data_IF_269547997842
#
_entry.id   IF_269547997842
#
_cell.length_a   1.000
_cell.length_b   1.000
_cell.length_c   1.000
_cell.angle_alpha   90.00
_cell.angle_beta   90.00
_cell.angle_gamma   90.00
#
_symmetry.space_group_name_H-M   'P 1'
#
loop_
_entity.id
_entity.type
_entity.pdbx_description
1 polymer ?
#
# COMPACT_ATOMS: atom_id res chain seq x y z
N UNK A 1 -12.78 -9.23 -4.55
CA UNK A 1 -11.94 -7.67 -5.51
C UNK A 1 -10.55 -8.30 -5.97
N UNK A 2 -10.19 -8.21 -7.18
CA UNK A 2 -8.62 -8.75 -7.15
C UNK A 2 -7.95 -7.21 -7.34
N UNK A 3 -6.98 -6.94 -7.01
CA UNK A 3 -6.20 -6.20 -7.35
C UNK A 3 -5.41 -6.83 -8.80
N UNK A 4 -4.71 -5.86 -9.75
CA UNK A 4 -3.92 -5.90 -10.52
C UNK A 4 -2.80 -6.46 -10.34
N UNK A 5 -2.26 -7.55 -10.45
CA UNK A 5 -0.72 -8.54 -10.27
C UNK A 5 0.67 -7.85 -10.76
N UNK A 6 -0.02 -7.13 -11.57
CA UNK A 6 1.63 -5.83 -11.81
C UNK A 6 1.31 -4.65 -11.25
N UNK A 7 0.49 -4.15 -10.45
CA UNK A 7 0.17 -2.97 -10.08
C UNK A 7 0.69 -3.99 -7.96
N UNK A 8 0.61 -5.15 -7.86
CA UNK A 8 0.52 -5.65 -6.52
C UNK A 8 2.20 -6.23 -6.84
N UNK A 9 3.06 -6.41 -7.76
CA UNK A 9 4.26 -6.29 -8.36
C UNK A 9 5.36 -5.57 -7.86
N UNK A 10 4.60 -4.43 -8.55
CA UNK A 10 5.55 -2.63 -8.20
C UNK A 10 5.68 -2.55 -7.04
N UNK A 11 4.78 -2.80 -6.34
CA UNK A 11 4.57 -2.53 -4.71
C UNK A 11 5.43 -3.39 -3.91
N UNK A 12 5.42 -4.66 -4.32
CA UNK A 12 6.66 -5.81 -3.94
C UNK A 12 7.89 -5.07 -3.79
N UNK A 13 8.33 -5.11 -5.38
CA UNK A 13 9.31 -4.77 -5.78
C UNK A 13 9.83 -3.36 -5.22
N UNK A 14 9.36 -2.51 -4.81
CA UNK A 14 9.55 -1.14 -4.61
C UNK A 14 9.99 -1.66 -2.99
N UNK A 15 9.14 -2.31 -1.95
CA UNK A 15 9.34 -2.58 -0.75
C UNK A 15 11.00 -3.47 -0.65
N UNK A 16 10.94 -4.33 -0.98
CA UNK A 16 11.95 -4.90 -1.03
C UNK A 16 13.05 -4.56 -1.84
N UNK A 17 13.18 -3.52 -2.68
CA UNK A 17 14.25 -2.74 -2.99
C UNK A 17 14.76 -1.85 -2.08
N UNK A 18 13.65 -0.89 -1.39
CA UNK A 18 13.87 -0.58 -0.29
C UNK A 18 14.56 -1.00 0.92
N UNK A 19 14.64 -2.49 1.40
CA UNK A 19 14.76 -2.96 2.32
C UNK A 19 13.71 -3.48 2.93
N UNK A 20 12.73 -3.27 3.13
CA UNK A 20 11.68 -2.76 4.26
C UNK A 20 10.79 -4.69 4.35
N UNK A 21 10.68 -4.69 5.40
CA UNK A 21 10.12 -6.25 5.45
C UNK A 21 8.37 -5.86 4.96
N UNK A 22 8.09 -6.89 4.63
CA UNK A 22 6.70 -6.82 3.79
C UNK A 22 6.20 -8.06 3.98
N UNK A 23 4.45 -8.24 3.75
CA UNK A 23 3.98 -9.54 3.63
C UNK A 23 2.70 -9.05 2.61
N UNK A 24 1.66 -10.11 1.61
CA UNK A 24 0.42 -10.15 1.60
C UNK A 24 -0.24 -10.06 2.37
N UNK A 25 -1.36 -8.92 2.17
CA UNK A 25 -2.40 -8.87 3.09
C UNK A 25 -3.29 -8.76 2.23
N UNK A 26 -4.98 -9.06 2.80
CA UNK A 26 -5.97 -8.34 1.94
C UNK A 26 -7.05 -7.11 3.06
N UNK A 27 -7.44 -6.34 2.21
CA UNK A 27 -7.89 -5.34 2.71
C UNK A 27 -9.10 -5.63 3.66
N UNK A 28 -9.58 -5.64 4.68
CA UNK A 28 -10.78 -5.78 5.66
C UNK A 28 -11.46 -4.71 5.09
N UNK A 29 -11.39 -3.53 4.67
CA UNK A 29 -11.80 -2.74 4.63
C UNK A 29 -12.18 -2.10 3.22
N UNK A 30 -13.34 -1.43 3.08
CA UNK A 30 -13.25 -0.74 1.55
C UNK A 30 -12.68 0.16 1.50
N UNK A 31 -12.50 0.63 0.42
CA UNK A 31 -11.67 1.92 -0.20
C UNK A 31 -11.86 2.40 -1.40
N UNK A 32 -11.56 3.47 -2.35
CA UNK A 32 -12.25 4.16 -3.53
C UNK A 32 -10.99 3.34 -4.45
N UNK A 33 -9.96 2.64 -4.08
CA UNK A 33 -9.18 1.68 -5.14
C UNK A 33 -9.58 0.51 -5.27
N UNK A 34 -10.59 -0.16 -4.53
CA UNK A 34 -11.60 -0.99 -4.15
C UNK A 34 -12.69 -1.16 -5.50
N UNK A 35 -13.09 -0.11 -6.02
CA UNK A 35 -13.85 0.88 -7.24
C UNK A 35 -13.17 0.71 -8.60
N UNK A 36 -11.97 1.07 -7.89
CA UNK A 36 -11.46 1.72 -9.67
C UNK A 36 -10.74 0.36 -10.41
N UNK A 37 -10.63 -1.03 -9.12
CA UNK A 37 -9.91 -2.07 -9.89
C UNK A 37 -10.98 -2.98 -10.55
N UNK A 38 -11.70 -1.93 -10.65
CA UNK A 38 -12.39 -2.88 -11.76
C UNK A 38 -12.68 -2.23 -13.66
N UNK A 39 -12.15 -0.82 -13.62
CA UNK A 39 -12.01 0.20 -14.80
C UNK A 39 -10.58 0.06 -14.60
N UNK A 40 -9.74 0.24 -13.97
CA UNK A 40 -8.12 0.81 -14.44
C UNK A 40 -7.70 -0.21 -13.63
N UNK A 41 -6.06 -1.06 -13.86
CA UNK A 41 -5.07 -1.49 -12.98
C UNK A 41 -4.77 -0.74 -11.54
N UNK A 42 -5.26 -1.34 -11.07
CA UNK A 42 -4.69 -0.54 -9.76
C UNK A 42 -4.48 -2.13 -8.49
N UNK A 43 -3.67 -1.18 -7.58
CA UNK A 43 -3.06 -1.63 -6.29
C UNK A 43 -2.86 -0.88 -5.18
N UNK A 44 -2.77 -1.36 -3.96
CA UNK A 44 -3.01 -1.03 -2.79
C UNK A 44 -1.51 -1.11 -1.87
N UNK A 45 -1.40 0.03 -0.95
CA UNK A 45 0.09 -0.23 -0.13
C UNK A 45 -0.13 0.42 1.10
N UNK A 46 -0.09 -0.62 2.29
CA UNK A 46 -0.71 -0.48 3.43
C UNK A 46 1.00 -0.38 4.63
N UNK A 47 0.51 0.36 5.19
CA UNK A 47 1.44 1.08 6.43
C UNK A 47 0.87 0.62 8.08
N UNK A 48 1.74 0.22 8.86
CA UNK A 48 1.11 -0.74 10.36
C UNK A 48 0.77 1.09 10.89
N UNK A 49 -0.65 0.56 11.65
CA UNK A 49 -0.99 1.64 12.99
C UNK A 49 -0.86 0.85 13.72
N UNK A 50 -0.42 1.99 14.89
CA UNK A 50 -0.62 1.33 16.43
C UNK A 50 -2.02 0.66 16.95
N UNK A 51 -1.75 -0.45 16.92
CA UNK A 51 -2.96 -0.99 17.97
C UNK A 51 -3.68 -1.73 17.01
N UNK A 52 -3.60 -1.43 15.55
CA UNK A 52 -5.04 -1.79 14.50
C UNK A 52 -5.91 -0.88 14.78
N UNK A 53 -6.10 0.33 15.58
CA UNK A 53 -7.29 1.30 15.81
C UNK A 53 -6.93 1.94 14.43
N UNK A 54 -8.45 2.39 13.90
CA UNK A 54 -8.91 3.44 13.07
C UNK A 54 -10.05 3.85 13.60
N UNK A 55 -11.00 4.66 13.03
CA UNK A 55 -12.00 5.99 13.20
C UNK A 55 -11.94 5.92 14.79
N UNK A 56 -11.09 6.39 15.26
CA UNK A 56 -10.56 6.62 16.58
C UNK A 56 -9.59 7.62 16.48
N UNK A 57 -10.11 8.49 17.65
CA UNK A 57 -9.45 9.78 18.09
C UNK A 57 -7.44 8.97 18.37
N UNK A 58 -7.73 8.23 18.99
CA UNK A 58 -6.31 7.17 19.08
C UNK A 58 -5.36 6.60 17.63
N UNK A 59 -6.15 6.71 16.80
CA UNK A 59 -5.63 6.35 15.86
C UNK A 59 -3.92 6.88 15.58
N UNK A 60 -3.48 5.99 14.95
CA UNK A 60 -1.78 6.58 15.12
C UNK A 60 -0.68 5.66 14.22
N UNK A 61 0.26 6.51 13.55
CA UNK A 61 1.30 5.49 12.60
C UNK A 61 2.80 6.44 13.33
N UNK A 62 3.74 5.66 12.90
CA UNK A 62 5.07 6.49 13.12
C UNK A 62 5.54 7.02 12.27
N UNK A 63 6.35 8.14 12.12
CA UNK A 63 6.44 8.49 11.32
C UNK A 63 7.57 8.03 10.13
N UNK A 64 8.23 6.82 11.01
CA UNK A 64 8.95 6.00 9.47
C UNK A 64 8.39 5.37 8.62
N UNK A 65 6.77 4.86 9.31
CA UNK A 65 6.38 3.58 8.73
C UNK A 65 5.67 4.52 7.71
N UNK A 66 5.36 5.78 8.07
CA UNK A 66 4.49 6.97 7.35
C UNK A 66 5.78 7.14 5.63
N UNK A 67 6.96 7.37 6.38
CA UNK A 67 7.87 7.60 5.19
C UNK A 67 8.00 6.36 4.59
N UNK A 68 8.02 5.29 4.95
CA UNK A 68 8.06 3.88 4.41
C UNK A 68 7.48 3.57 3.15
N UNK A 69 5.78 3.98 4.05
CA UNK A 69 4.75 4.14 2.86
C UNK A 69 4.68 4.63 1.24
N UNK A 70 5.55 6.02 1.51
CA UNK A 70 5.25 7.04 1.05
C UNK A 70 6.49 7.25 -0.05
N UNK A 71 7.39 6.29 0.12
CA UNK A 71 8.80 5.86 -0.25
C UNK A 71 8.81 5.07 -1.12
N UNK A 72 7.69 3.67 -0.51
CA UNK A 72 7.32 2.30 -2.00
C UNK A 72 6.38 3.09 -2.82
N UNK A 73 5.41 4.16 -2.23
CA UNK A 73 4.64 4.64 -3.52
C UNK A 73 5.18 5.11 -4.52
N UNK A 74 6.32 5.93 -3.82
CA UNK A 74 7.24 7.10 -5.27
C UNK A 74 7.81 5.79 -6.45
N UNK A 75 8.62 4.86 -5.50
CA UNK A 75 9.05 3.78 -6.29
C UNK A 75 8.04 2.90 -7.19
N UNK A 76 7.02 2.17 -6.51
CA UNK A 76 5.84 1.60 -7.84
C UNK A 76 5.79 2.55 -8.87
N UNK A 77 4.74 3.91 -8.19
CA UNK A 77 4.84 5.37 -9.56
C UNK A 77 6.07 5.40 -10.11
N UNK A 78 7.00 5.51 -10.19
CA UNK A 78 7.88 5.76 -11.08
C UNK A 78 8.16 4.54 -12.13
N UNK A 79 8.29 3.82 -11.80
CA UNK A 79 8.18 2.28 -12.39
C UNK A 79 7.20 1.92 -13.28
N UNK A 80 5.79 2.14 -13.27
CA UNK A 80 4.58 2.40 -13.98
C UNK A 80 4.92 4.03 -14.77
N UNK A 81 5.58 4.62 -14.53
CA UNK A 81 5.15 5.84 -15.26
C UNK A 81 6.36 5.98 -16.48
N UNK A 82 7.56 5.25 -16.45
CA UNK A 82 8.49 5.17 -17.34
C UNK A 82 8.37 3.94 -18.39
#
# INVERSE_FOLDING_TARGET
>A
MNFDPECVGSVRSAAEKLGFSNMEIVSGAGHDACQMSHVVPTGMIFIPCKDGISHNEIESAEPEHISAGANVLLHAMLQSAG
#
